data_IF_578385395286
#
_entry.id   IF_578385395286
#
_cell.length_a   1.000
_cell.length_b   1.000
_cell.length_c   1.000
_cell.angle_alpha   90.00
_cell.angle_beta   90.00
_cell.angle_gamma   90.00
#
_symmetry.space_group_name_H-M   'P 1'
#
loop_
_entity.id
_entity.type
_entity.pdbx_description
1 polymer ?
#
# COMPACT_ATOMS: atom_id res chain seq x y z
N UNK A 1 51.83 -36.62 51.53
CA UNK A 1 50.63 -35.93 51.83
C UNK A 1 50.18 -35.47 50.50
N UNK A 2 48.74 -35.62 50.18
CA UNK A 2 48.72 -34.96 48.52
C UNK A 2 47.04 -35.02 48.20
N UNK A 3 46.35 -34.75 48.93
CA UNK A 3 44.75 -34.81 48.41
C UNK A 3 44.67 -33.77 47.33
N UNK A 4 44.08 -34.70 46.11
CA UNK A 4 43.56 -33.87 45.00
C UNK A 4 41.82 -33.58 45.43
N UNK A 5 41.31 -32.23 45.38
CA UNK A 5 40.42 -31.94 45.28
C UNK A 5 39.64 -31.69 44.06
N UNK A 6 38.67 -32.53 44.01
CA UNK A 6 37.95 -32.24 42.84
C UNK A 6 37.00 -31.36 42.74
N UNK A 7 36.73 -29.75 41.94
CA UNK A 7 36.01 -28.90 41.70
C UNK A 7 35.13 -29.21 40.92
N UNK A 8 33.92 -29.25 41.22
CA UNK A 8 32.87 -29.68 40.31
C UNK A 8 32.02 -28.38 39.61
N UNK A 9 32.21 -28.06 38.50
CA UNK A 9 31.96 -26.80 37.68
C UNK A 9 30.22 -26.98 37.01
N UNK A 10 29.28 -25.80 37.92
CA UNK A 10 27.69 -25.96 37.70
C UNK A 10 27.87 -24.81 36.22
N UNK A 11 27.35 -25.16 35.50
CA UNK A 11 27.21 -24.60 34.22
C UNK A 11 25.57 -24.32 34.64
N UNK A 12 25.45 -22.50 34.75
CA UNK A 12 24.24 -21.97 34.57
C UNK A 12 23.77 -21.42 33.55
N UNK A 13 23.18 -22.27 32.39
CA UNK A 13 22.48 -21.78 31.78
C UNK A 13 21.66 -20.24 31.75
N UNK A 14 22.32 -19.24 31.04
CA UNK A 14 21.15 -18.12 31.26
C UNK A 14 20.64 -17.67 30.01
N UNK A 15 19.12 -17.93 30.59
CA UNK A 15 17.96 -18.14 29.20
C UNK A 15 18.37 -16.33 28.69
N UNK A 16 19.10 -16.01 28.15
CA UNK A 16 18.93 -14.44 27.61
C UNK A 16 16.88 -14.46 26.53
N UNK A 17 15.69 -14.47 27.12
CA UNK A 17 14.78 -13.75 26.45
C UNK A 17 15.28 -12.17 25.76
N UNK A 18 14.98 -12.47 24.28
CA UNK A 18 15.10 -11.19 24.00
C UNK A 18 13.90 -10.38 23.90
N UNK A 19 13.98 -9.21 23.58
CA UNK A 19 12.73 -7.93 24.10
C UNK A 19 11.75 -8.42 23.13
N UNK A 20 10.05 -8.98 23.24
CA UNK A 20 9.34 -9.05 22.24
C UNK A 20 9.11 -7.13 21.72
N UNK A 21 9.66 -7.15 20.56
CA UNK A 21 9.38 -5.74 19.56
C UNK A 21 7.38 -6.14 19.36
N UNK A 22 7.11 -5.36 20.79
CA UNK A 22 5.72 -5.03 20.12
C UNK A 22 5.15 -4.25 18.85
N UNK A 23 4.96 -4.87 17.59
CA UNK A 23 4.72 -3.82 16.57
C UNK A 23 3.24 -2.79 17.23
N UNK A 24 3.11 -1.61 16.94
CA UNK A 24 2.54 -0.93 17.07
C UNK A 24 0.74 -1.03 16.67
N UNK A 25 0.02 -1.40 17.52
CA UNK A 25 -1.44 -1.82 16.59
C UNK A 25 -1.66 -0.53 16.22
N UNK A 26 -1.93 -0.57 14.77
CA UNK A 26 -2.49 0.84 14.15
C UNK A 26 -3.92 0.71 14.64
N UNK A 27 -4.15 1.68 15.55
CA UNK A 27 -5.60 2.37 16.40
C UNK A 27 -5.77 3.24 14.81
N UNK A 28 -7.05 2.63 14.36
CA UNK A 28 -7.67 3.26 13.76
C UNK A 28 -7.70 4.47 13.71
N UNK A 29 -7.29 5.74 13.32
CA UNK A 29 -7.40 7.49 13.21
C UNK A 29 -8.99 7.28 13.06
N UNK A 30 -10.00 8.20 13.35
CA UNK A 30 -11.71 8.29 13.08
C UNK A 30 -10.87 8.98 12.09
N UNK A 31 -10.85 9.87 10.65
CA UNK A 31 -11.08 10.44 9.98
C UNK A 31 -12.70 11.07 10.27
N UNK A 32 -12.31 12.25 10.79
CA UNK A 32 -13.43 12.84 10.72
C UNK A 32 -14.68 12.90 9.65
N UNK A 33 -16.01 12.64 9.57
CA UNK A 33 -16.60 12.61 8.50
C UNK A 33 -17.12 13.41 7.87
N UNK A 34 -16.12 14.33 7.58
CA UNK A 34 -16.56 15.74 6.43
C UNK A 34 -14.88 14.97 5.11
N UNK A 35 -14.21 14.65 6.24
CA UNK A 35 -12.92 14.73 5.36
C UNK A 35 -12.75 13.52 3.96
N UNK A 36 -13.66 12.77 3.86
CA UNK A 36 -13.43 12.09 2.71
C UNK A 36 -13.29 12.67 1.11
N UNK A 37 -12.50 12.48 0.57
CA UNK A 37 -12.22 13.09 -0.87
C UNK A 37 -13.15 12.29 -1.90
N UNK A 38 -13.14 13.03 -2.50
CA UNK A 38 -14.09 12.21 -3.91
C UNK A 38 -12.94 11.77 -4.76
N UNK A 39 -12.92 10.32 -4.57
CA UNK A 39 -12.05 9.54 -5.62
C UNK A 39 -12.48 9.54 -6.86
N UNK A 40 -11.54 10.22 -7.76
CA UNK A 40 -12.63 10.02 -9.18
C UNK A 40 -11.93 9.11 -10.10
N UNK A 41 -12.31 7.96 -10.68
CA UNK A 41 -11.94 7.12 -11.21
C UNK A 41 -10.97 7.62 -12.79
N UNK A 42 -10.04 6.89 -13.27
CA UNK A 42 -9.14 7.14 -14.58
C UNK A 42 -10.13 6.68 -15.30
N UNK A 43 -9.43 7.55 -16.70
CA UNK A 43 -10.26 6.90 -18.08
C UNK A 43 -10.79 5.46 -18.46
N UNK A 44 -11.72 5.22 -18.54
CA UNK A 44 -11.76 3.89 -18.77
C UNK A 44 -12.19 2.36 -17.65
N UNK A 45 -12.40 3.19 -16.39
CA UNK A 45 -12.99 2.31 -15.23
C UNK A 45 -13.95 2.99 -14.67
N UNK A 46 -14.69 2.19 -14.36
CA UNK A 46 -16.04 2.32 -13.88
C UNK A 46 -16.23 3.33 -12.64
N UNK A 47 -16.96 4.19 -12.81
CA UNK A 47 -17.74 5.37 -11.96
C UNK A 47 -18.01 4.57 -10.05
N UNK A 48 -17.85 5.38 -9.03
CA UNK A 48 -18.18 4.79 -7.63
C UNK A 48 -19.80 4.49 -7.90
N UNK A 49 -20.70 5.21 -8.56
CA UNK A 49 -22.24 5.21 -8.63
C UNK A 49 -22.24 4.07 -9.73
N UNK A 50 -21.92 3.39 -10.23
CA UNK A 50 -21.73 2.26 -10.89
C UNK A 50 -21.13 1.03 -10.48
N UNK A 51 -20.65 1.02 -9.29
CA UNK A 51 -20.37 0.14 -8.70
C UNK A 51 -21.22 0.31 -7.37
N UNK A 52 -21.71 0.84 -7.25
CA UNK A 52 -22.99 1.12 -5.56
C UNK A 52 -21.56 1.32 -5.08
N UNK A 53 -20.76 2.47 -4.70
CA UNK A 53 -19.72 2.46 -4.05
C UNK A 53 -20.45 4.10 -3.52
N UNK A 54 -19.80 4.79 -2.67
CA UNK A 54 -19.59 6.48 -1.71
C UNK A 54 -18.51 6.61 -1.87
N UNK A 55 -18.16 7.45 -1.56
CA UNK A 55 -16.30 7.80 -1.10
C UNK A 55 -16.26 7.87 0.28
N UNK A 56 -17.23 7.78 0.77
CA UNK A 56 -16.96 7.60 2.73
C UNK A 56 -16.93 5.89 2.74
N UNK A 57 -17.49 4.70 1.54
CA UNK A 57 -16.59 3.54 1.80
C UNK A 57 -15.50 3.65 1.73
N UNK A 58 -14.43 3.87 0.65
CA UNK A 58 -13.13 4.19 0.38
C UNK A 58 -12.40 4.85 1.26
N UNK A 59 -12.85 5.67 2.25
CA UNK A 59 -12.47 6.37 3.38
C UNK A 59 -12.00 5.02 4.76
N UNK A 60 -12.45 4.16 4.24
CA UNK A 60 -12.37 2.97 5.79
C UNK A 60 -10.98 2.56 5.46
N UNK A 61 -10.15 1.63 6.65
CA UNK A 61 -9.30 1.25 6.90
C UNK A 61 -9.45 -0.01 5.70
N UNK A 62 -8.18 -0.53 4.59
CA UNK A 62 -8.32 -1.76 3.60
C UNK A 62 -9.21 -2.88 4.71
N UNK A 63 -8.99 -3.09 5.54
CA UNK A 63 -9.68 -4.40 6.44
C UNK A 63 -11.10 -3.95 6.41
N UNK A 64 -11.14 -2.95 7.18
CA UNK A 64 -12.62 -2.66 6.99
C UNK A 64 -13.32 -2.56 5.82
N UNK A 65 -12.86 -2.10 4.82
CA UNK A 65 -13.20 -1.95 4.02
C UNK A 65 -13.61 -3.46 2.91
N UNK A 66 -12.67 -3.87 2.76
CA UNK A 66 -12.99 -5.81 2.63
C UNK A 66 -14.06 -6.37 3.11
N UNK A 67 -13.90 -6.39 4.63
CA UNK A 67 -14.94 -6.69 5.44
C UNK A 67 -16.54 -6.42 5.08
N UNK A 68 -16.19 -5.51 5.05
CA UNK A 68 -17.76 -4.64 4.32
C UNK A 68 -18.52 -4.92 3.28
N UNK A 69 -17.41 -5.03 1.89
CA UNK A 69 -17.73 -5.37 1.01
C UNK A 69 -17.67 -7.30 0.77
N UNK A 70 -17.07 -7.87 1.53
CA UNK A 70 -16.86 -9.26 1.53
C UNK A 70 -15.57 -9.63 0.54
N UNK A 71 -14.96 -9.21 0.46
CA UNK A 71 -13.70 -9.53 -0.02
C UNK A 71 -12.60 -10.42 0.46
N UNK A 72 -12.16 -11.07 -0.17
CA UNK A 72 -11.52 -12.22 0.26
C UNK A 72 -9.74 -11.46 0.57
N UNK A 73 -9.58 -11.78 1.72
CA UNK A 73 -7.91 -11.76 1.97
C UNK A 73 -7.36 -12.37 1.12
N UNK A 74 -6.51 -11.78 0.55
CA UNK A 74 -5.15 -12.53 -0.61
C UNK A 74 -3.94 -12.41 -0.19
N UNK A 75 -3.74 -13.61 0.29
CA UNK A 75 -2.20 -13.86 0.40
C UNK A 75 -1.25 -13.55 -0.75
N UNK A 76 -0.30 -12.46 -0.96
CA UNK A 76 0.26 -12.58 -2.38
C UNK A 76 1.34 -13.09 -2.44
N UNK A 77 1.20 -14.17 -3.29
CA UNK A 77 2.05 -15.06 -3.74
C UNK A 77 3.40 -14.22 -3.75
N UNK A 78 4.71 -14.58 -3.83
CA UNK A 78 6.17 -13.98 -4.11
C UNK A 78 6.90 -13.86 -4.92
N UNK A 79 6.97 -12.51 -5.57
CA UNK A 79 6.92 -12.01 -7.37
C UNK A 79 8.71 -12.15 -6.97
N UNK A 80 9.05 -12.71 -8.50
CA UNK A 80 9.86 -12.17 -9.65
C UNK A 80 10.48 -10.79 -9.50
N UNK A 81 11.16 -9.87 -9.37
CA UNK A 81 11.76 -9.05 -9.11
C UNK A 81 12.27 -8.26 -10.85
N UNK A 82 11.70 -7.72 -10.86
CA UNK A 82 11.98 -7.12 -12.61
C UNK A 82 12.27 -5.46 -12.58
N UNK A 83 11.50 -4.55 -11.63
CA UNK A 83 11.32 -3.42 -11.28
C UNK A 83 11.87 -3.22 -9.82
N UNK A 84 12.53 -1.71 -9.41
CA UNK A 84 13.03 -1.29 -8.41
C UNK A 84 12.36 -0.81 -8.07
N UNK A 85 11.41 -0.84 -6.68
CA UNK A 85 11.07 0.04 -6.10
C UNK A 85 11.49 1.46 -5.47
N UNK A 86 11.16 2.24 -5.09
CA UNK A 86 11.82 4.18 -4.36
C UNK A 86 10.60 4.70 -4.10
N UNK A 87 10.96 5.40 -3.16
CA UNK A 87 10.22 6.32 -2.35
C UNK A 87 11.11 7.65 -2.92
N UNK A 88 10.19 9.04 -2.94
CA UNK A 88 10.72 10.47 -2.87
C UNK A 88 11.08 10.74 -1.53
N UNK A 89 12.33 11.58 -1.54
CA UNK A 89 12.42 12.10 -0.66
C UNK A 89 12.07 13.94 -0.59
N UNK A 90 11.64 14.20 -1.51
CA UNK A 90 10.97 15.47 -1.87
C UNK A 90 9.57 15.87 -1.91
N UNK A 91 8.39 14.91 -2.46
CA UNK A 91 7.52 15.10 -2.81
C UNK A 91 6.45 14.44 -1.99
N UNK A 92 5.48 14.96 -1.08
CA UNK A 92 4.52 14.65 -0.12
C UNK A 92 3.16 14.39 -0.97
N UNK A 93 2.46 13.64 -0.31
CA UNK A 93 1.03 13.16 -0.50
C UNK A 93 0.21 12.99 0.20
N UNK A 94 -1.22 13.00 0.19
CA UNK A 94 -1.89 12.78 1.43
C UNK A 94 -2.04 11.00 1.38
N UNK A 95 -1.82 10.44 2.72
CA UNK A 95 -1.59 9.10 2.47
C UNK A 95 -3.03 8.19 2.37
N UNK A 96 -4.14 9.33 3.37
CA UNK A 96 -5.54 8.50 3.33
C UNK A 96 -6.07 8.98 2.17
N UNK A 97 -5.90 9.38 0.95
CA UNK A 97 -6.40 10.09 -0.47
C UNK A 97 -5.73 8.83 -1.11
N UNK A 98 -5.03 7.89 -0.80
CA UNK A 98 -4.13 7.05 -1.80
C UNK A 98 -4.29 5.95 -1.01
N UNK A 99 -4.82 6.09 -0.16
CA UNK A 99 -5.37 4.86 0.79
C UNK A 99 -6.80 4.14 -0.07
N UNK A 100 -7.27 5.38 -0.28
CA UNK A 100 -9.31 5.81 -0.77
C UNK A 100 -8.86 4.76 -1.87
N UNK A 101 -7.48 5.25 -3.08
CA UNK A 101 -7.32 5.03 -4.24
C UNK A 101 -7.27 3.46 -4.53
N UNK A 102 -6.72 3.15 -3.34
CA UNK A 102 -6.10 1.28 -3.19
C UNK A 102 -7.30 0.92 -2.86
N UNK A 103 -8.44 0.79 -1.98
CA UNK A 103 -9.75 0.53 -1.54
C UNK A 103 -10.61 0.68 -3.09
N UNK A 104 -10.18 1.33 -3.76
CA UNK A 104 -11.00 1.92 -5.44
C UNK A 104 -10.31 0.39 -6.18
N UNK A 105 -9.46 0.66 -6.27
CA UNK A 105 -8.98 -0.30 -7.35
C UNK A 105 -8.81 -1.84 -6.38
N UNK A 106 -8.56 -2.22 -5.69
CA UNK A 106 -8.98 -3.77 -4.85
C UNK A 106 -9.78 -3.67 -5.33
N UNK A 107 -10.98 -3.18 -4.94
CA UNK A 107 -12.48 -3.64 -4.81
C UNK A 107 -12.62 -3.82 -6.55
N UNK A 108 -12.12 -3.16 -7.48
CA UNK A 108 -12.11 -3.41 -8.67
C UNK A 108 -11.94 -5.21 -9.28
N UNK A 109 -10.78 -5.96 -8.36
CA UNK A 109 -10.77 -7.00 -8.63
C UNK A 109 -9.86 -7.05 -9.60
N UNK A 110 -10.29 -8.28 -10.66
CA UNK A 110 -9.98 -8.64 -12.24
C UNK A 110 -10.12 -8.02 -13.29
N UNK A 111 -11.10 -6.70 -12.63
CA UNK A 111 -11.21 -5.56 -14.07
C UNK A 111 -9.50 -5.18 -14.63
N UNK A 112 -9.34 -5.18 -15.96
CA UNK A 112 -8.07 -4.99 -16.41
C UNK A 112 -7.78 -3.18 -16.12
N UNK A 113 -6.42 -3.42 -15.63
CA UNK A 113 -5.67 -1.73 -15.62
C UNK A 113 -4.88 -1.63 -16.52
N UNK A 114 -5.32 -1.01 -17.57
CA UNK A 114 -4.68 -1.05 -18.88
C UNK A 114 -3.44 0.37 -18.79
N UNK A 115 -2.23 0.19 -19.57
CA UNK A 115 -0.92 1.30 -19.83
C UNK A 115 -1.00 1.40 -20.84
N UNK A 116 -1.10 2.38 -21.81
CA UNK A 116 -0.48 2.96 -22.99
C UNK A 116 0.45 3.51 -22.79
N UNK A 117 0.99 2.92 -23.92
CA UNK A 117 2.52 4.18 -23.89
C UNK A 117 2.96 5.42 -23.13
N UNK A 118 1.66 5.96 -23.40
CA UNK A 118 1.70 7.66 -22.88
C UNK A 118 1.38 7.23 -21.22
N UNK A 119 1.60 6.67 -21.03
CA UNK A 119 0.74 5.99 -19.37
C UNK A 119 -0.69 6.15 -18.94
N UNK A 120 -0.88 5.96 -17.95
CA UNK A 120 -2.70 5.97 -17.24
C UNK A 120 -2.55 6.61 -15.91
N UNK A 121 -3.72 7.10 -15.80
CA UNK A 121 -4.21 7.50 -14.67
C UNK A 121 -5.53 6.95 -13.93
N UNK A 122 -5.09 5.86 -12.60
CA UNK A 122 -6.21 4.96 -12.80
C UNK A 122 -7.21 5.56 -11.96
N UNK A 123 -6.86 6.48 -10.70
CA UNK A 123 -7.47 7.15 -9.85
C UNK A 123 -6.89 8.34 -9.32
N UNK A 124 -7.78 8.93 -8.73
CA UNK A 124 -6.97 10.37 -8.56
C UNK A 124 -7.85 11.11 -7.07
N UNK A 125 -7.98 11.86 -6.76
CA UNK A 125 -8.60 12.92 -6.11
C UNK A 125 -8.17 14.56 -6.36
N UNK A 126 -9.25 15.08 -5.86
CA UNK A 126 -9.38 16.53 -6.74
C UNK A 126 -10.16 17.43 -5.74
N UNK A 127 -10.03 17.19 -4.13
CA UNK A 127 -10.31 18.13 -3.40
C UNK A 127 -9.30 18.40 -2.14
N UNK A 128 -9.17 20.07 -1.95
CA UNK A 128 -8.34 20.39 -0.66
C UNK A 128 -6.89 20.19 -1.42
N UNK A 129 -5.93 20.08 -0.28
CA UNK A 129 -4.68 20.31 -0.87
C UNK A 129 -4.11 18.92 -0.73
N UNK A 130 -2.92 18.20 -1.39
CA UNK A 130 -1.96 17.38 -1.41
C UNK A 130 -2.79 15.75 -1.87
N UNK A 131 -3.04 16.68 -2.98
CA UNK A 131 -3.74 15.28 -3.91
C UNK A 131 -2.73 14.62 -4.46
N UNK A 132 -3.86 13.36 -4.47
CA UNK A 132 -2.87 12.00 -5.15
C UNK A 132 -3.45 11.70 -6.32
N UNK A 133 -2.54 11.05 -6.98
CA UNK A 133 -3.13 9.91 -8.26
C UNK A 133 -2.03 9.07 -8.01
N UNK A 134 -3.13 8.25 -8.60
CA UNK A 134 -2.36 6.56 -9.12
C UNK A 134 -1.88 6.55 -10.33
N UNK A 135 -0.80 6.57 -10.92
CA UNK A 135 -0.73 6.70 -12.38
C UNK A 135 0.36 4.88 -12.48
N UNK A 136 -0.09 4.59 -14.04
CA UNK A 136 0.71 3.31 -14.46
C UNK A 136 1.49 3.90 -15.62
N UNK A 137 2.96 3.05 -15.39
CA UNK A 137 3.80 3.45 -16.50
C UNK A 137 4.30 2.13 -17.24
N UNK A 138 4.04 1.73 -18.55
CA UNK A 138 4.84 0.66 -18.80
C UNK A 138 6.44 0.96 -19.02
N UNK A 139 6.96 0.45 -18.62
CA UNK A 139 8.92 0.11 -18.54
C UNK A 139 9.19 -0.28 -19.80
N UNK A 140 8.50 -1.05 -20.17
CA UNK A 140 9.27 -1.22 -22.28
C UNK A 140 8.82 -0.77 -23.14
N UNK A 141 7.55 0.12 -23.06
CA UNK A 141 7.05 1.36 -24.14
C UNK A 141 5.63 1.11 -24.46
N UNK A 142 5.54 -0.29 -24.45
CA UNK A 142 4.13 -1.05 -25.67
C UNK A 142 3.10 -1.21 -24.18
N UNK A 143 2.17 -0.88 -24.88
CA UNK A 143 0.72 -1.37 -24.17
C UNK A 143 1.34 -2.47 -22.96
N UNK A 144 0.80 -2.30 -21.58
CA UNK A 144 1.01 -3.46 -20.73
C UNK A 144 -0.36 -3.45 -19.72
N UNK A 145 -1.27 -4.43 -19.39
CA UNK A 145 -2.19 -4.38 -18.38
C UNK A 145 -1.87 -5.55 -17.07
N UNK A 146 -2.43 -5.16 -16.22
CA UNK A 146 -2.14 -6.04 -15.09
C UNK A 146 -4.02 -6.03 -14.46
N UNK A 147 -4.23 -6.88 -13.41
CA UNK A 147 -6.07 -6.63 -12.58
C UNK A 147 -5.81 -5.45 -12.02
N UNK A 148 -6.83 -4.51 -11.63
CA UNK A 148 -6.71 -3.53 -11.19
C UNK A 148 -5.88 -3.72 -9.33
N UNK A 149 -6.38 -5.11 -8.95
CA UNK A 149 -5.96 -5.62 -7.33
C UNK A 149 -4.76 -5.61 -7.63
N UNK A 150 -3.99 -6.54 -8.94
CA UNK A 150 -2.89 -6.70 -8.76
C UNK A 150 -1.97 -4.74 -8.72
N UNK A 151 -2.44 -4.02 -9.44
CA UNK A 151 -2.20 -2.45 -9.17
C UNK A 151 -2.12 -1.96 -7.83
N UNK A 152 -3.44 -2.19 -7.25
CA UNK A 152 -3.62 -1.97 -5.89
C UNK A 152 -2.15 -2.71 -5.13
N UNK A 153 -1.74 -3.54 -4.94
CA UNK A 153 -1.08 -4.57 -4.16
C UNK A 153 0.17 -4.05 -4.89
N UNK A 154 0.61 -3.34 -5.99
CA UNK A 154 1.95 -2.61 -6.10
C UNK A 154 1.73 -1.94 -5.35
N UNK A 155 0.58 -1.03 -5.45
CA UNK A 155 1.00 0.47 -4.52
C UNK A 155 0.59 0.46 -3.35
N UNK A 156 0.22 -0.74 -2.71
CA UNK A 156 -0.23 -0.78 -1.45
C UNK A 156 1.55 -0.81 -0.67
N UNK A 157 2.87 -1.51 -1.41
CA UNK A 157 4.06 -1.62 -1.11
C UNK A 157 4.85 0.20 -1.12
N UNK A 158 4.17 0.98 -1.71
CA UNK A 158 4.74 2.24 -1.51
C UNK A 158 3.49 2.70 -0.38
N UNK A 159 2.10 2.58 -0.06
CA UNK A 159 1.66 2.67 1.16
C UNK A 159 2.37 2.21 2.49
N UNK A 160 2.84 1.46 1.93
CA UNK A 160 3.74 0.68 3.62
C UNK A 160 5.16 1.32 3.63
N UNK A 161 5.75 1.79 2.68
CA UNK A 161 7.27 1.16 2.49
C UNK A 161 7.53 3.04 2.37
N UNK A 162 6.48 3.68 2.20
CA UNK A 162 7.28 5.13 1.40
C UNK A 162 6.16 6.26 2.71
N UNK A 163 5.45 5.43 3.36
CA UNK A 163 4.65 6.14 4.87
C UNK A 163 6.04 6.70 6.10
N UNK A 164 5.17 7.62 6.43
CA UNK A 164 6.37 8.33 7.48
C UNK A 164 5.51 8.92 8.67
N UNK A 165 5.76 8.78 10.04
CA UNK A 165 5.14 9.22 10.85
C UNK A 165 5.99 10.20 11.97
N UNK A 166 5.56 11.13 11.27
CA UNK A 166 6.53 12.68 11.86
C UNK A 166 5.29 13.23 13.24
N UNK A 167 5.51 13.46 14.44
CA UNK A 167 4.66 14.09 14.94
C UNK A 167 2.68 13.80 15.07
N UNK A 168 2.51 12.68 15.08
CA UNK A 168 1.44 12.12 14.94
C UNK A 168 0.76 12.33 13.25
N UNK A 169 1.22 12.82 12.94
CA UNK A 169 0.94 12.85 11.12
C UNK A 169 1.41 11.74 10.49
N UNK A 170 0.59 11.20 9.63
CA UNK A 170 1.38 10.19 8.52
C UNK A 170 1.23 11.00 7.19
N UNK A 171 2.59 11.30 7.05
CA UNK A 171 2.64 11.56 5.32
C UNK A 171 3.40 10.48 4.33
N UNK A 172 2.93 10.59 3.12
CA UNK A 172 3.26 9.47 1.95
C UNK A 172 4.42 10.37 1.17
N UNK A 173 5.29 9.73 1.62
CA UNK A 173 6.26 10.34 -0.07
C UNK A 173 6.08 9.61 -0.98
N UNK A 174 5.84 10.53 -2.03
CA UNK A 174 5.91 9.97 -3.74
C UNK A 174 6.65 8.60 -3.89
N UNK A 175 5.98 7.73 -4.04
CA UNK A 175 6.81 6.12 -4.64
C UNK A 175 6.10 5.84 -5.58
N UNK A 176 7.30 4.54 -6.13
CA UNK A 176 6.58 3.44 -7.03
C UNK A 176 7.10 2.43 -6.78
N UNK A 177 6.27 0.77 -7.47
CA UNK A 177 6.42 -0.19 -7.48
C UNK A 177 5.62 -0.99 -8.71
N UNK A 178 6.15 -1.85 -9.18
CA UNK A 178 5.59 -3.15 -9.83
C UNK A 178 4.47 -3.11 -9.63
N UNK A 179 3.46 -3.20 -10.53
CA UNK A 179 2.31 -3.99 -10.53
C UNK A 179 2.09 -5.27 -10.32
N UNK A 180 1.61 -6.19 -9.14
CA UNK A 180 1.67 -7.65 -8.99
C UNK A 180 1.87 -8.81 -10.30
N UNK A 181 2.75 -9.25 -10.24
CA UNK A 181 3.20 -10.08 -10.80
C UNK A 181 3.30 -9.61 -12.28
N UNK A 182 3.40 -8.21 -12.81
CA UNK A 182 3.68 -7.67 -13.84
C UNK A 182 4.93 -6.28 -13.84
N UNK A 183 6.24 -7.08 -13.66
CA UNK A 183 7.48 -6.23 -13.92
C UNK A 183 7.33 -5.31 -15.21
N UNK A 184 6.48 -5.49 -15.98
CA UNK A 184 6.21 -4.15 -16.89
C UNK A 184 5.30 -2.91 -17.02
N UNK A 185 5.15 -3.56 -15.55
CA UNK A 185 3.87 -2.02 -15.50
C UNK A 185 4.39 -1.64 -13.91
N UNK A 186 4.85 -0.48 -14.25
CA UNK A 186 5.19 0.26 -12.89
C UNK A 186 3.89 0.96 -12.22
N UNK A 187 3.58 1.17 -11.06
CA UNK A 187 2.65 1.78 -10.57
C UNK A 187 2.98 3.05 -9.92
N UNK A 188 2.97 4.53 -10.05
CA UNK A 188 3.50 5.23 -8.93
C UNK A 188 2.33 6.13 -8.41
N UNK A 189 2.56 6.20 -6.57
CA UNK A 189 1.28 7.19 -6.32
C UNK A 189 2.42 9.05 -6.26
N UNK A 190 1.80 9.38 -6.72
CA UNK A 190 2.31 11.05 -6.08
C UNK A 190 1.12 12.04 -6.63
N UNK A 191 1.66 13.40 -6.48
CA UNK A 191 1.32 14.50 -7.29
C UNK A 191 0.23 14.17 -8.61
N UNK A 192 -1.36 14.25 -8.16
CA UNK A 192 -2.07 14.98 -8.96
C UNK A 192 -1.78 16.01 -10.39
#
# INVERSE_FOLDING_TARGET
MSRRVLHLLVVVTASLALPQSTAPSAEAIDLAPGDCPEIIPGPGLPSLKSLNLTSADLCKSPEEFQKAHGLPDIEQPSLMKRYTPWCSGSTVVSYWKATSCYNYLWYLGNTPCVVPPSGSRFCHSNTGTDDVAWYGTSVNGHTTQSTCQEVAAGGNWVLEHCAEILADLVFLWEGANAAWNNGNLAVRIGPY
#
